data_IF_467137352606
#
_entry.id   IF_467137352606
#
_cell.length_a   1.000
_cell.length_b   1.000
_cell.length_c   1.000
_cell.angle_alpha   90.00
_cell.angle_beta   90.00
_cell.angle_gamma   90.00
#
_symmetry.space_group_name_H-M   'P 1'
#
loop_
_entity.id
_entity.type
_entity.pdbx_description
1 polymer ?
#
# COMPACT_ATOMS: atom_id res chain seq x y z
N UNK A 1 29.47 11.37 14.30
CA UNK A 1 28.22 9.81 15.04
C UNK A 1 27.67 8.96 13.64
N UNK A 2 28.46 8.09 13.76
CA UNK A 2 27.42 6.76 13.11
C UNK A 2 25.94 6.71 13.81
N UNK A 3 25.04 6.76 12.92
CA UNK A 3 23.66 6.87 13.64
C UNK A 3 23.77 5.01 13.60
N UNK A 4 23.38 5.33 14.85
CA UNK A 4 23.00 3.20 15.54
C UNK A 4 22.14 2.80 14.87
N UNK A 5 22.19 2.03 13.81
CA UNK A 5 21.47 1.07 13.07
C UNK A 5 20.08 0.81 13.66
N UNK A 6 19.25 0.88 13.05
CA UNK A 6 18.09 0.46 14.03
C UNK A 6 18.06 -1.18 13.79
N UNK A 7 17.29 -1.49 14.82
CA UNK A 7 17.37 -2.94 15.46
C UNK A 7 16.53 -3.81 14.53
N UNK A 8 17.33 -4.94 14.00
CA UNK A 8 17.03 -5.68 12.34
C UNK A 8 15.45 -6.00 12.61
N UNK A 9 14.99 -6.37 14.23
CA UNK A 9 13.79 -6.98 14.26
C UNK A 9 12.48 -5.62 14.47
N UNK A 10 13.38 -4.26 14.52
CA UNK A 10 12.13 -2.92 15.03
C UNK A 10 11.63 -2.73 13.27
N UNK A 11 12.94 -3.19 12.61
CA UNK A 11 12.79 -2.97 11.11
C UNK A 11 11.23 -3.88 10.39
N UNK A 12 11.89 -5.32 11.26
CA UNK A 12 11.35 -6.61 10.04
C UNK A 12 9.46 -6.09 10.57
N UNK A 13 9.45 -5.49 12.00
CA UNK A 13 8.12 -5.29 12.58
C UNK A 13 7.13 -4.07 11.78
N UNK A 14 8.28 -2.78 11.70
CA UNK A 14 7.78 -1.56 11.34
C UNK A 14 7.37 -1.65 9.70
N UNK A 15 8.36 -2.86 8.99
CA UNK A 15 7.68 -3.51 7.49
C UNK A 15 6.13 -4.18 7.72
N UNK A 16 5.90 -5.03 8.40
CA UNK A 16 4.39 -5.69 8.50
C UNK A 16 3.74 -4.82 8.83
N UNK A 17 3.70 -3.59 9.82
CA UNK A 17 2.98 -2.83 9.98
C UNK A 17 2.78 -2.17 9.01
N UNK A 18 3.45 -1.34 8.06
CA UNK A 18 3.24 -1.10 6.80
C UNK A 18 3.18 -2.08 5.59
N UNK A 19 2.71 -2.55 5.67
CA UNK A 19 2.10 -3.99 4.39
C UNK A 19 1.03 -3.81 4.98
N UNK A 20 0.66 -4.19 6.38
CA UNK A 20 -0.49 -4.73 7.13
C UNK A 20 -1.60 -3.29 6.33
N UNK A 21 -0.85 -2.21 6.78
CA UNK A 21 -1.67 -0.68 6.44
C UNK A 21 -1.72 -0.44 5.03
N UNK A 22 -1.11 -0.76 4.23
CA UNK A 22 -1.29 -0.81 3.15
C UNK A 22 -2.12 -1.38 2.08
N UNK A 23 -1.84 -2.59 2.60
CA UNK A 23 -3.04 -4.27 1.58
C UNK A 23 -4.08 -4.46 2.61
N UNK A 24 -3.88 -3.82 3.84
CA UNK A 24 -5.23 -4.33 4.49
C UNK A 24 -6.13 -3.36 4.51
N UNK A 25 -5.62 -1.86 4.89
CA UNK A 25 -7.19 -0.93 4.80
C UNK A 25 -6.58 -0.49 3.25
N UNK A 26 -5.72 -0.26 2.64
CA UNK A 26 -5.81 0.40 1.07
C UNK A 26 -6.48 -0.63 0.34
N UNK A 27 -6.61 -2.38 0.34
CA UNK A 27 -6.86 -2.94 -0.48
C UNK A 27 -7.99 -4.06 -0.44
N UNK A 28 -7.80 -4.61 0.66
CA UNK A 28 -8.63 -5.41 1.85
C UNK A 28 -9.80 -5.25 2.05
N UNK A 29 -9.95 -3.97 2.85
CA UNK A 29 -11.31 -3.52 3.44
C UNK A 29 -12.01 -3.19 2.89
N UNK A 30 -11.83 -3.06 1.44
CA UNK A 30 -13.21 -2.78 0.74
C UNK A 30 -13.96 -4.02 0.63
N UNK A 31 -13.50 -5.36 0.49
CA UNK A 31 -14.45 -6.82 0.72
C UNK A 31 -15.26 -6.89 1.56
N UNK A 32 -15.24 -6.40 3.02
CA UNK A 32 -16.40 -6.07 4.47
C UNK A 32 -17.23 -5.16 4.12
N UNK A 33 -17.28 -3.97 3.08
CA UNK A 33 -17.87 -3.34 3.92
C UNK A 33 -18.97 -2.77 1.88
N UNK A 34 -18.03 -3.76 1.08
CA UNK A 34 -18.65 -3.71 -0.13
C UNK A 34 -20.52 -4.00 -0.52
N UNK A 35 -20.91 -5.03 0.36
CA UNK A 35 -22.32 -5.20 0.74
C UNK A 35 -22.56 -3.94 1.40
N UNK A 36 -22.49 -3.42 1.78
CA UNK A 36 -23.06 -2.24 2.37
C UNK A 36 -23.13 -0.78 1.76
N UNK A 37 -21.98 -1.04 0.92
CA UNK A 37 -22.01 -0.05 -0.18
C UNK A 37 -23.09 -0.09 -1.42
N UNK A 38 -23.26 -1.45 -1.44
CA UNK A 38 -23.99 -2.26 -2.64
C UNK A 38 -25.45 -2.07 -2.34
N UNK A 39 -25.58 -1.89 -0.86
CA UNK A 39 -27.18 -1.43 -0.78
C UNK A 39 -27.77 -0.14 -0.53
N UNK A 40 -26.65 0.94 -0.06
CA UNK A 40 -26.86 1.85 0.42
C UNK A 40 -27.03 2.89 -1.15
N UNK A 41 -25.85 2.51 -1.70
CA UNK A 41 -25.52 3.13 -3.18
C UNK A 41 -26.29 3.01 -4.44
N UNK A 42 -27.15 1.75 -4.26
CA UNK A 42 -27.44 0.93 -4.97
C UNK A 42 -26.25 0.52 -6.15
N UNK A 43 -25.47 0.38 -6.69
CA UNK A 43 -24.39 -0.37 -6.89
C UNK A 43 -24.82 -1.90 -7.40
N UNK A 44 -24.57 -2.40 -8.59
CA UNK A 44 -24.48 -3.31 -9.54
C UNK A 44 -23.36 -3.86 -9.02
N UNK A 45 -23.60 -5.73 -9.42
CA UNK A 45 -21.78 -6.86 -8.69
C UNK A 45 -21.14 -6.24 -10.13
N UNK A 46 -21.84 -5.38 -11.20
CA UNK A 46 -20.39 -5.21 -12.12
C UNK A 46 -19.57 -3.91 -11.60
N UNK A 47 -20.90 -3.02 -11.55
CA UNK A 47 -20.19 -1.53 -10.46
C UNK A 47 -19.15 -1.88 -9.61
N UNK A 48 -19.41 -2.78 -8.36
CA UNK A 48 -18.31 -3.39 -7.71
C UNK A 48 -16.76 -4.13 -8.73
N UNK A 49 -17.40 -4.56 -9.42
CA UNK A 49 -15.98 -5.31 -10.10
C UNK A 49 -15.21 -4.02 -11.23
N UNK A 50 -16.08 -2.89 -11.05
CA UNK A 50 -15.01 -1.88 -11.51
C UNK A 50 -14.24 -1.34 -10.65
N UNK A 51 -14.74 -0.96 -9.94
CA UNK A 51 -13.93 -0.32 -8.99
C UNK A 51 -13.09 -1.26 -8.03
N UNK A 52 -12.91 -2.86 -7.76
CA UNK A 52 -11.85 -4.05 -7.52
C UNK A 52 -10.89 -3.38 -8.37
N UNK A 53 -11.08 -3.21 -10.20
CA UNK A 53 -10.38 -3.68 -10.89
C UNK A 53 -9.73 -2.44 -11.40
N UNK A 54 -10.14 -1.11 -10.83
CA UNK A 54 -9.68 -0.07 -10.94
C UNK A 54 -8.37 0.02 -9.84
N UNK A 55 -8.44 -0.26 -8.61
CA UNK A 55 -7.50 -0.78 -7.69
C UNK A 55 -6.64 -1.65 -8.08
N UNK A 56 -6.54 -2.88 -8.84
CA UNK A 56 -5.50 -3.45 -9.14
C UNK A 56 -4.86 -2.79 -10.42
N UNK A 57 -5.35 -2.49 -11.13
CA UNK A 57 -5.11 -1.80 -12.40
C UNK A 57 -3.52 -0.62 -11.86
N UNK A 58 -4.13 0.21 -10.96
CA UNK A 58 -3.15 1.04 -10.31
C UNK A 58 -2.28 0.52 -9.88
N UNK A 59 -2.36 -0.50 -8.58
CA UNK A 59 -1.17 -1.49 -8.01
C UNK A 59 -0.59 -1.80 -9.18
N UNK A 60 -1.16 -2.53 -10.52
CA UNK A 60 0.25 -2.91 -11.19
C UNK A 60 0.99 -1.71 -12.27
N UNK A 61 -0.20 -0.52 -12.64
CA UNK A 61 0.69 0.84 -13.00
C UNK A 61 2.20 1.33 -11.42
N UNK A 62 1.21 1.22 -10.61
CA UNK A 62 2.49 1.50 -9.44
C UNK A 62 3.43 0.86 -9.24
N UNK A 63 3.19 -0.97 -9.50
CA UNK A 63 4.65 -1.76 -9.50
C UNK A 63 5.85 -1.47 -10.23
N UNK A 64 5.31 -1.24 -11.49
CA UNK A 64 6.44 -0.96 -12.70
C UNK A 64 6.75 0.40 -12.70
N UNK A 65 5.89 1.44 -12.32
CA UNK A 65 5.96 2.46 -12.14
C UNK A 65 7.61 2.72 -10.58
N UNK A 66 7.30 1.90 -9.93
CA UNK A 66 8.45 1.69 -8.64
C UNK A 66 10.17 1.21 -9.29
N UNK A 67 10.02 0.60 -10.20
CA UNK A 67 10.87 -0.32 -11.07
C UNK A 67 11.70 0.66 -11.51
N UNK A 68 13.09 0.67 -11.17
CA UNK A 68 14.28 1.59 -11.71
C UNK A 68 14.76 2.37 -10.76
N UNK A 69 15.82 2.99 -11.04
CA UNK A 69 16.91 3.45 -10.03
C UNK A 69 16.41 5.06 -9.51
N UNK A 70 15.25 5.54 -10.14
CA UNK A 70 15.35 6.88 -10.18
C UNK A 70 14.45 7.15 -8.23
N UNK A 71 14.49 6.21 -8.04
CA UNK A 71 13.94 6.22 -5.99
C UNK A 71 15.27 6.01 -5.22
N UNK A 72 16.21 5.71 -5.77
CA UNK A 72 17.59 5.59 -5.47
C UNK A 72 17.59 6.50 -4.25
N UNK A 73 18.08 6.39 -3.05
CA UNK A 73 18.38 7.84 -1.99
C UNK A 73 16.45 8.80 -1.32
N UNK A 74 15.59 7.90 -1.76
CA UNK A 74 14.15 8.77 -2.04
C UNK A 74 13.27 7.51 -1.39
N UNK A 75 13.36 6.13 -1.10
CA UNK A 75 12.58 4.76 -0.75
C UNK A 75 11.37 5.37 0.37
N UNK A 76 12.49 5.78 1.53
CA UNK A 76 11.73 6.06 2.73
C UNK A 76 10.68 7.01 2.48
N UNK A 77 11.13 8.27 1.83
CA UNK A 77 10.39 9.38 1.44
C UNK A 77 8.71 8.88 0.45
N UNK A 78 8.68 8.05 -0.34
CA UNK A 78 8.10 7.50 -1.50
C UNK A 78 7.44 6.56 -0.33
N UNK A 79 8.15 5.45 0.46
CA UNK A 79 7.15 4.59 1.18
C UNK A 79 6.23 5.68 2.08
N UNK A 80 6.57 6.26 2.80
CA UNK A 80 5.63 7.13 3.82
C UNK A 80 4.92 8.01 3.00
N UNK A 81 4.75 9.12 1.89
CA UNK A 81 3.85 9.44 1.27
C UNK A 81 2.97 8.32 0.46
N UNK A 82 3.36 7.26 0.00
CA UNK A 82 2.38 6.14 -0.17
C UNK A 82 1.36 5.95 1.24
N UNK A 83 1.85 5.33 2.22
CA UNK A 83 1.30 5.40 3.54
C UNK A 83 0.19 6.39 3.68
N UNK A 84 0.52 7.65 3.78
CA UNK A 84 -0.13 9.18 3.85
C UNK A 84 -1.14 8.96 2.76
N UNK A 85 -0.68 8.66 1.60
CA UNK A 85 -1.67 8.64 0.40
C UNK A 85 -3.20 7.55 0.74
N UNK A 86 -2.91 6.56 1.12
CA UNK A 86 -3.66 5.36 1.43
C UNK A 86 -4.67 5.70 2.05
N UNK A 87 -4.30 6.17 3.50
CA UNK A 87 -4.76 6.67 4.68
C UNK A 87 -6.16 8.10 4.09
N UNK A 88 -5.52 9.11 3.83
CA UNK A 88 -6.47 9.76 3.10
C UNK A 88 -7.15 9.41 1.48
N UNK A 89 -6.97 8.43 0.70
CA UNK A 89 -7.57 7.99 -0.11
C UNK A 89 -8.86 6.84 0.39
N UNK A 90 -8.19 5.89 1.56
CA UNK A 90 -9.38 5.65 2.48
C UNK A 90 -10.69 6.00 3.06
N UNK A 91 -9.71 7.36 3.40
CA UNK A 91 -10.42 8.74 4.27
C UNK A 91 -11.45 9.02 3.25
N UNK A 92 -11.09 9.54 2.45
CA UNK A 92 -11.72 10.08 0.80
C UNK A 92 -13.02 9.29 0.40
N UNK A 93 -12.51 8.22 0.44
CA UNK A 93 -13.50 6.91 -0.25
C UNK A 93 -15.08 6.74 0.62
N UNK A 94 -14.96 7.39 2.17
CA UNK A 94 -16.11 7.31 2.70
C UNK A 94 -17.09 8.86 2.67
N UNK A 95 -16.58 9.48 1.55
CA UNK A 95 -16.89 10.93 1.10
C UNK A 95 -18.00 11.05 0.18
N UNK A 96 -17.02 9.40 -1.07
CA UNK A 96 -17.29 9.20 -1.83
C UNK A 96 -18.88 8.94 -2.54
N UNK A 97 -19.62 9.56 -3.18
CA UNK A 97 -21.13 8.76 -3.98
C UNK A 97 -21.08 8.53 -5.39
N UNK A 98 -20.25 8.58 -5.79
CA UNK A 98 -20.23 8.51 -7.31
C UNK A 98 -19.55 7.65 -7.47
N UNK A 99 -19.86 7.01 -9.11
CA UNK A 99 -18.67 5.61 -9.25
C UNK A 99 -17.55 6.37 -9.89
N UNK A 100 -17.52 7.50 -10.67
CA UNK A 100 -15.71 8.50 -11.02
C UNK A 100 -15.38 8.63 -9.94
N UNK A 101 -15.82 9.10 -8.91
CA UNK A 101 -14.83 9.09 -7.61
C UNK A 101 -14.32 8.19 -7.22
N UNK A 102 -15.28 6.64 -7.20
CA UNK A 102 -14.78 5.39 -6.52
C UNK A 102 -13.64 5.20 -7.19
N UNK A 103 -13.88 4.67 -8.78
CA UNK A 103 -12.61 4.73 -9.89
C UNK A 103 -11.19 5.09 -9.53
N UNK A 104 -11.72 6.37 -9.43
CA UNK A 104 -10.18 7.07 -9.50
C UNK A 104 -9.78 7.01 -7.90
N UNK A 105 -10.22 7.37 -7.04
CA UNK A 105 -9.85 6.82 -5.31
C UNK A 105 -8.99 5.22 -5.51
N UNK A 106 -9.82 4.99 -6.23
CA UNK A 106 -9.26 3.44 -5.99
C UNK A 106 -8.29 3.37 -6.81
N UNK A 107 -7.98 3.75 -7.79
CA UNK A 107 -7.16 3.59 -9.14
C UNK A 107 -5.95 4.26 -8.07
N UNK A 108 -5.76 4.78 -8.02
CA UNK A 108 -4.68 6.00 -6.76
C UNK A 108 -4.09 5.25 -5.73
N UNK A 109 -5.12 4.45 -4.92
CA UNK A 109 -5.06 3.70 -3.57
C UNK A 109 -4.34 2.18 -4.03
N UNK A 110 -4.96 1.85 -5.15
CA UNK A 110 -4.08 0.66 -5.56
C UNK A 110 -1.80 1.07 -6.07
N UNK A 111 -2.06 2.22 -6.44
CA UNK A 111 -0.71 2.67 -6.83
C UNK A 111 0.13 3.11 -5.38
N UNK A 112 -0.64 3.57 -4.49
CA UNK A 112 0.03 4.05 -3.39
C UNK A 112 0.64 2.52 -2.28
N UNK A 113 -0.39 1.60 -2.54
CA UNK A 113 -0.04 0.77 -1.85
C UNK A 113 1.14 -0.25 -3.33
N UNK A 114 0.80 -0.15 -3.84
CA UNK A 114 2.48 -0.74 -4.54
C UNK A 114 3.52 0.09 -4.21
N UNK A 115 3.91 1.14 -3.97
CA UNK A 115 4.97 2.14 -3.52
C UNK A 115 5.04 1.80 -2.16
N UNK A 116 4.07 1.76 -1.29
CA UNK A 116 4.65 0.81 0.12
C UNK A 116 4.98 -0.24 0.38
N UNK A 117 4.76 -1.36 -1.09
CA UNK A 117 5.54 -2.49 -1.20
C UNK A 117 6.80 -2.63 -1.39
N UNK A 118 6.99 -2.38 -2.44
CA UNK A 118 7.92 -1.91 -3.31
C UNK A 118 9.48 -1.37 -2.34
N UNK A 119 9.27 -0.29 -2.01
CA UNK A 119 9.91 0.68 -1.06
C UNK A 119 9.93 0.25 0.11
N UNK A 120 9.29 -0.34 0.65
CA UNK A 120 9.51 -0.74 2.30
C UNK A 120 9.82 -2.18 2.36
N UNK A 121 9.61 -2.96 1.15
CA UNK A 121 10.38 -4.20 1.27
C UNK A 121 11.46 -3.92 0.86
N UNK A 122 12.52 -2.92 -0.20
CA UNK A 122 13.42 -2.46 -0.46
C UNK A 122 13.91 -2.14 0.39
N UNK A 123 13.57 -1.32 1.53
CA UNK A 123 14.50 -0.35 2.48
C UNK A 123 14.72 -1.82 3.81
N UNK A 124 13.49 -2.63 4.03
CA UNK A 124 14.03 -3.47 5.16
C UNK A 124 15.00 -4.91 4.31
N UNK A 125 14.52 -4.92 3.39
CA UNK A 125 16.19 -6.16 2.90
C UNK A 125 16.98 -5.80 3.10
N UNK A 126 17.55 -4.75 2.74
CA UNK A 126 18.58 -3.76 2.39
C UNK A 126 19.36 -3.28 3.52
N UNK A 127 18.49 -3.44 5.07
CA UNK A 127 19.21 -3.47 5.66
C UNK A 127 19.44 -4.46 6.52
N UNK A 128 18.09 -5.70 6.73
CA UNK A 128 18.54 -7.24 7.30
C UNK A 128 19.39 -8.19 6.31
N UNK A 129 19.99 -7.68 5.08
CA UNK A 129 21.45 -8.05 4.44
C UNK A 129 22.48 -7.28 4.99
N UNK A 130 22.31 -6.14 5.42
CA UNK A 130 23.62 -5.01 5.71
C UNK A 130 23.65 -5.88 7.39
N UNK A 131 22.94 -6.08 8.01
CA UNK A 131 23.04 -6.75 9.34
C UNK A 131 23.09 -8.18 9.25
N UNK A 132 23.65 -9.10 8.19
CA UNK A 132 23.56 -10.55 7.76
C UNK A 132 22.33 -11.38 8.89
N UNK A 133 20.86 -10.61 8.70
CA UNK A 133 19.86 -11.32 9.29
C UNK A 133 18.64 -11.28 8.35
N UNK A 134 19.02 -12.22 7.48
CA UNK A 134 17.96 -12.54 6.52
C UNK A 134 17.09 -13.30 7.03
N UNK A 135 17.25 -14.09 8.22
CA UNK A 135 15.95 -14.92 8.70
C UNK A 135 14.86 -14.32 9.54
N UNK A 136 15.25 -12.79 9.27
CA UNK A 136 13.92 -11.94 9.37
C UNK A 136 13.12 -11.22 8.08
N UNK A 137 13.93 -11.61 7.49
CA UNK A 137 12.72 -11.10 6.36
C UNK A 137 11.59 -11.75 5.92
N UNK A 138 11.18 -13.04 6.28
CA UNK A 138 9.53 -13.41 6.50
C UNK A 138 8.59 -12.53 7.43
N UNK A 139 9.41 -12.27 8.59
CA UNK A 139 8.64 -11.31 9.53
C UNK A 139 8.01 -10.31 9.00
N UNK A 140 8.34 -9.50 7.78
CA UNK A 140 8.16 -8.41 6.59
C UNK A 140 6.57 -8.60 6.47
N UNK A 141 6.82 -9.71 6.06
CA UNK A 141 5.24 -10.16 5.36
C UNK A 141 3.98 -10.58 6.45
N UNK A 142 4.55 -10.97 7.76
CA UNK A 142 3.37 -10.94 8.68
C UNK A 142 3.60 -12.74 8.92
#
# INVERSE_FOLDING_TARGET
MKAALPSPLRLAFAGMIALAVAMGIGRFVYTPILPGMMEELGLSPADAGWIASANYLGYLIGAFAAVGGWAQGRERLLMLAGLAATAVLTGLMGLAETMAAFLVIRFLAGLASAFVLVFMSSIVFGHLAAAGRNDLQALHFG
#
